data_IF_326634168561
#
_entry.id   IF_326634168561
#
_cell.length_a   1.000
_cell.length_b   1.000
_cell.length_c   1.000
_cell.angle_alpha   90.00
_cell.angle_beta   90.00
_cell.angle_gamma   90.00
#
_symmetry.space_group_name_H-M   'P 1'
#
loop_
_entity.id
_entity.type
_entity.pdbx_description
1 polymer ?
#
# COMPACT_ATOMS: atom_id res chain seq x y z
N UNK A 1 3.40 15.89 8.71
CA UNK A 1 2.16 15.52 7.92
C UNK A 1 1.51 16.60 7.31
N UNK A 2 1.23 16.45 5.84
CA UNK A 2 0.59 16.97 4.84
C UNK A 2 -0.68 17.11 5.50
N UNK A 3 -1.02 18.81 5.63
CA UNK A 3 -2.47 19.00 6.00
C UNK A 3 -3.16 19.01 5.27
N UNK A 4 -3.59 18.89 3.67
CA UNK A 4 -4.56 18.66 3.02
C UNK A 4 -4.79 17.06 2.86
N UNK A 5 -3.66 16.30 2.55
CA UNK A 5 -4.05 14.88 2.56
C UNK A 5 -4.53 14.33 3.92
N UNK A 6 -4.19 14.85 5.01
CA UNK A 6 -4.64 14.60 6.43
C UNK A 6 -6.00 14.87 6.49
N UNK A 7 -6.92 16.28 6.51
CA UNK A 7 -7.98 17.02 6.24
C UNK A 7 -8.99 15.94 5.11
N UNK A 8 -8.43 15.40 3.82
CA UNK A 8 -9.09 14.54 3.17
C UNK A 8 -9.24 13.20 3.26
N UNK A 9 -8.09 12.76 4.05
CA UNK A 9 -8.36 11.67 4.78
C UNK A 9 -9.96 11.44 5.84
N UNK A 10 -9.99 12.58 6.31
CA UNK A 10 -10.96 12.63 8.09
C UNK A 10 -11.97 12.81 6.87
N UNK A 11 -12.18 13.85 6.00
CA UNK A 11 -13.42 13.89 5.25
C UNK A 11 -13.64 12.22 4.38
N UNK A 12 -13.15 11.95 4.23
CA UNK A 12 -13.81 10.43 3.70
C UNK A 12 -13.92 9.42 4.50
N UNK A 13 -13.03 9.38 5.55
CA UNK A 13 -13.46 8.34 6.79
C UNK A 13 -15.04 8.75 7.28
N UNK A 14 -15.32 10.26 7.35
CA UNK A 14 -16.43 10.57 7.45
C UNK A 14 -17.51 10.46 6.69
N UNK A 15 -17.67 10.72 5.71
CA UNK A 15 -18.47 10.48 4.10
C UNK A 15 -19.12 8.82 4.24
N UNK A 16 -17.70 8.13 4.59
CA UNK A 16 -17.97 6.33 3.69
C UNK A 16 -18.61 5.87 5.36
N UNK A 17 -19.13 6.67 6.46
CA UNK A 17 -19.88 5.97 7.85
C UNK A 17 -20.80 5.93 7.42
N UNK A 18 -21.68 7.12 6.25
CA UNK A 18 -23.21 7.52 6.72
C UNK A 18 -23.44 6.99 4.81
N UNK A 19 -24.90 6.12 4.56
CA UNK A 19 -25.52 6.14 3.28
C UNK A 19 -25.57 7.23 2.06
N UNK A 20 -25.93 8.01 3.10
CA UNK A 20 -26.32 9.20 1.86
C UNK A 20 -24.95 10.56 1.54
N UNK A 21 -23.86 10.02 2.23
CA UNK A 21 -22.60 10.28 1.64
C UNK A 21 -21.80 9.41 1.12
N UNK A 22 -21.88 8.34 1.16
CA UNK A 22 -21.08 6.95 0.87
C UNK A 22 -20.30 7.46 -0.81
N UNK A 23 -21.11 7.85 -1.81
CA UNK A 23 -20.63 7.70 -3.24
C UNK A 23 -19.30 9.00 -3.09
N UNK A 24 -19.97 10.40 -2.39
CA UNK A 24 -18.91 11.26 -2.22
C UNK A 24 -17.42 10.98 -1.35
N UNK A 25 -17.43 9.99 -0.29
CA UNK A 25 -16.60 9.36 0.20
C UNK A 25 -15.99 8.88 -0.11
N UNK A 26 -16.44 7.88 -1.50
CA UNK A 26 -15.50 6.75 -2.70
C UNK A 26 -14.53 7.87 -3.43
N UNK A 27 -15.31 9.45 -4.06
CA UNK A 27 -14.79 10.19 -4.70
C UNK A 27 -14.08 10.87 -4.13
N UNK A 28 -14.01 11.15 -2.47
CA UNK A 28 -13.57 11.89 -1.72
C UNK A 28 -11.69 11.12 -1.72
N UNK A 29 -11.98 9.74 -1.52
CA UNK A 29 -10.72 8.62 -1.75
C UNK A 29 -9.80 8.64 -2.96
N UNK A 30 -10.52 8.02 -4.08
CA UNK A 30 -10.03 8.68 -5.11
C UNK A 30 -9.29 9.33 -5.59
N UNK A 31 -9.81 10.91 -5.19
CA UNK A 31 -9.03 12.29 -5.20
C UNK A 31 -7.48 11.84 -4.08
N UNK A 32 -7.88 11.63 -3.09
CA UNK A 32 -6.23 11.49 -2.46
C UNK A 32 -5.88 10.50 -2.68
N UNK A 33 -6.42 9.33 -3.53
CA UNK A 33 -5.48 8.54 -4.08
C UNK A 33 -4.30 9.03 -5.45
N UNK A 34 -5.25 10.17 -6.11
CA UNK A 34 -5.03 10.67 -7.44
C UNK A 34 -3.76 11.49 -7.28
N UNK A 35 -3.86 12.50 -5.91
CA UNK A 35 -2.57 13.02 -5.36
C UNK A 35 -1.78 12.45 -5.30
N UNK A 36 -1.75 11.53 -4.21
CA UNK A 36 -0.80 10.62 -3.90
C UNK A 36 0.30 10.14 -4.86
N UNK A 37 -0.60 9.65 -6.13
CA UNK A 37 -0.17 8.50 -7.18
C UNK A 37 0.59 9.81 -7.87
N UNK A 38 0.21 10.83 -8.18
CA UNK A 38 1.05 11.80 -8.73
C UNK A 38 2.21 12.38 -8.16
N UNK A 39 2.31 12.24 -6.89
CA UNK A 39 3.36 12.52 -6.15
C UNK A 39 4.70 11.36 -6.52
N UNK A 40 4.13 9.90 -6.46
CA UNK A 40 5.10 8.89 -6.59
C UNK A 40 5.56 9.01 -8.29
N UNK A 41 4.28 9.46 -8.83
CA UNK A 41 4.86 9.74 -10.37
C UNK A 41 6.23 10.58 -10.72
N UNK A 42 5.88 12.01 -10.09
CA UNK A 42 7.46 12.92 -9.82
C UNK A 42 8.59 12.42 -9.76
N UNK A 43 8.34 11.63 -9.00
CA UNK A 43 9.67 10.87 -8.38
C UNK A 43 10.54 10.08 -9.58
N UNK A 44 9.91 9.38 -10.63
CA UNK A 44 10.46 8.89 -11.50
C UNK A 44 11.12 9.60 -12.71
N UNK A 45 10.50 11.21 -12.31
CA UNK A 45 11.31 12.27 -13.32
C UNK A 45 12.47 12.54 -12.80
N UNK A 46 11.90 13.03 -11.61
CA UNK A 46 13.06 14.18 -10.73
C UNK A 46 14.07 13.22 -9.80
N UNK A 47 14.10 11.46 -9.60
CA UNK A 47 14.93 10.66 -8.90
C UNK A 47 15.65 9.83 -9.81
N UNK A 48 17.14 10.15 -9.49
CA UNK A 48 17.85 8.54 -10.34
C UNK A 48 17.28 7.60 -9.30
N UNK A 49 18.08 6.89 -10.02
CA UNK A 49 18.17 5.06 -9.52
C UNK A 49 19.01 5.01 -7.98
N UNK A 50 19.91 5.41 -7.73
CA UNK A 50 20.35 5.78 -6.21
C UNK A 50 19.35 6.38 -5.49
N UNK A 51 18.61 7.18 -5.78
CA UNK A 51 18.11 8.06 -4.77
C UNK A 51 16.82 6.80 -3.96
N UNK A 52 16.58 6.22 -5.46
CA UNK A 52 15.42 5.41 -4.86
C UNK A 52 16.01 3.44 -3.71
N UNK A 53 17.10 4.02 -3.39
CA UNK A 53 17.82 2.83 -3.43
C UNK A 53 18.24 3.76 -1.64
N UNK A 54 18.48 4.71 -1.60
CA UNK A 54 19.21 5.35 -0.55
C UNK A 54 18.45 4.96 1.05
N UNK A 55 18.93 4.85 1.76
CA UNK A 55 18.46 5.10 3.08
C UNK A 55 19.05 6.28 3.80
N UNK A 56 19.29 7.27 4.16
CA UNK A 56 19.08 8.32 4.57
C UNK A 56 18.84 8.10 6.15
N UNK A 57 17.99 7.35 7.04
CA UNK A 57 17.46 7.79 8.17
C UNK A 57 17.70 6.04 9.01
N UNK A 58 18.79 5.52 8.11
CA UNK A 58 18.49 3.97 8.71
C UNK A 58 18.62 3.55 10.12
N UNK A 59 19.10 4.27 10.77
CA UNK A 59 18.70 4.37 12.48
C UNK A 59 18.21 5.33 13.31
N UNK A 60 17.06 6.03 12.17
CA UNK A 60 15.73 6.20 12.50
C UNK A 60 14.47 5.27 13.01
N UNK A 61 13.74 5.90 14.27
CA UNK A 61 12.38 5.14 13.89
C UNK A 61 11.32 5.77 13.36
N UNK A 62 10.33 5.00 12.75
CA UNK A 62 9.00 5.51 11.95
C UNK A 62 9.57 5.10 10.06
N UNK A 63 8.06 5.51 8.99
CA UNK A 63 8.39 4.94 7.92
C UNK A 63 9.61 5.70 7.24
N UNK A 64 10.63 6.80 7.64
CA UNK A 64 11.39 7.12 6.70
C UNK A 64 12.79 6.60 7.22
N UNK A 65 12.64 5.74 7.91
CA UNK A 65 14.32 4.73 7.82
C UNK A 65 14.16 3.99 6.86
N UNK A 66 12.92 3.83 5.87
CA UNK A 66 12.86 2.92 4.14
C UNK A 66 13.01 3.70 3.57
N UNK A 67 13.59 3.14 2.76
CA UNK A 67 13.66 3.39 0.98
C UNK A 67 12.33 3.80 0.42
N UNK A 68 12.63 4.49 -0.63
CA UNK A 68 11.58 5.05 -2.01
C UNK A 68 11.18 3.95 -2.16
N UNK A 69 11.92 2.68 -3.04
CA UNK A 69 11.49 1.50 -4.11
C UNK A 69 10.35 0.99 -2.56
N UNK A 70 11.51 0.34 -1.58
CA UNK A 70 10.76 -0.47 -0.56
C UNK A 70 9.22 0.03 -0.07
N UNK A 71 9.19 1.41 -0.08
CA UNK A 71 7.88 2.31 0.58
C UNK A 71 6.78 2.02 -0.30
N UNK A 72 7.32 2.27 -2.19
CA UNK A 72 6.60 2.03 -3.18
C UNK A 72 5.65 0.38 -2.94
N UNK A 73 7.27 -0.84 -3.14
CA UNK A 73 6.56 -1.92 -3.15
C UNK A 73 5.68 -2.02 -2.07
N UNK A 74 6.26 -1.75 -0.73
CA UNK A 74 5.03 -2.03 0.57
C UNK A 74 3.67 -1.52 0.51
N UNK A 75 3.35 -0.59 -0.28
CA UNK A 75 1.73 0.25 0.18
C UNK A 75 1.52 -0.29 -0.91
N UNK A 76 1.95 -1.21 -2.06
CA UNK A 76 1.01 -1.46 -2.88
C UNK A 76 0.82 -2.77 -2.69
N UNK A 77 2.36 -3.70 -2.27
CA UNK A 77 1.87 -5.27 -1.78
C UNK A 77 1.22 -5.70 -0.85
N UNK A 78 0.58 -4.63 -0.01
CA UNK A 78 -0.62 -4.82 1.40
C UNK A 78 -1.64 -4.40 0.90
N UNK A 79 -2.00 -3.43 -0.57
CA UNK A 79 -3.07 -3.53 -0.97
C UNK A 79 -3.47 -4.70 -1.90
N UNK A 80 -2.95 -4.81 -2.74
CA UNK A 80 -2.81 -5.75 -3.34
C UNK A 80 -3.60 -7.14 -2.89
N UNK A 81 -3.36 -7.76 -1.77
CA UNK A 81 -3.33 -8.71 -0.91
C UNK A 81 -4.90 -8.49 -0.49
N UNK A 82 -5.05 -7.52 0.10
CA UNK A 82 -6.36 -6.99 0.94
C UNK A 82 -7.24 -6.45 0.07
N UNK A 83 -7.54 -6.17 -1.05
CA UNK A 83 -8.19 -5.67 -2.33
C UNK A 83 -8.70 -6.96 -3.14
N UNK A 84 -7.39 -7.90 -3.52
CA UNK A 84 -8.08 -9.07 -3.81
C UNK A 84 -8.24 -10.37 -3.19
N UNK A 85 -7.36 -10.65 -2.14
CA UNK A 85 -7.87 -12.02 -1.04
C UNK A 85 -8.44 -12.01 0.02
N UNK A 86 -8.64 -10.25 0.30
CA UNK A 86 -9.92 -10.51 1.65
C UNK A 86 -11.18 -9.77 1.03
N UNK A 87 -10.84 -8.90 -0.08
CA UNK A 87 -12.37 -8.06 -0.69
C UNK A 87 -13.14 -8.83 -1.61
N UNK A 88 -12.07 -8.92 -2.77
CA UNK A 88 -12.87 -9.32 -4.22
C UNK A 88 -12.50 -10.66 -4.24
N UNK A 89 -12.11 -11.96 -3.35
CA UNK A 89 -11.44 -13.20 -3.49
C UNK A 89 -11.14 -13.78 -5.23
N UNK A 90 -10.28 -13.03 -5.19
CA UNK A 90 -9.61 -13.24 -6.98
C UNK A 90 -8.31 -13.18 -6.65
N UNK A 91 -7.34 -13.88 -7.52
CA UNK A 91 -6.05 -13.97 -7.73
C UNK A 91 -5.63 -12.39 -7.82
N UNK A 92 -4.18 -11.74 -6.83
CA UNK A 92 -3.46 -10.78 -6.81
C UNK A 92 -2.66 -10.15 -7.90
N UNK A 93 -2.64 -9.25 -8.22
CA UNK A 93 -2.73 -8.70 -9.59
C UNK A 93 -1.02 -9.26 -9.66
N UNK A 94 -0.11 -8.98 -8.57
CA UNK A 94 1.04 -9.37 -8.48
C UNK A 94 1.43 -11.15 -8.91
N UNK A 95 0.19 -11.95 -8.73
CA UNK A 95 0.59 -12.89 -9.38
C UNK A 95 0.01 -13.39 -11.15
N UNK A 96 -0.98 -12.94 -11.12
CA UNK A 96 -1.75 -12.80 -12.43
C UNK A 96 -1.46 -12.44 -13.52
N UNK A 97 -0.38 -11.07 -13.09
CA UNK A 97 0.79 -10.03 -14.24
C UNK A 97 2.11 -10.68 -14.33
N UNK A 98 2.50 -11.74 -12.90
CA UNK A 98 4.01 -12.27 -13.00
C UNK A 98 4.75 -11.47 -12.38
N UNK A 99 4.33 -10.20 -11.71
CA UNK A 99 5.40 -9.22 -11.31
C UNK A 99 6.14 -9.73 -11.02
N UNK A 100 6.37 -10.65 -9.54
CA UNK A 100 7.66 -11.35 -8.89
C UNK A 100 8.80 -11.04 -9.74
N UNK A 101 8.96 -12.32 -11.03
CA UNK A 101 9.79 -12.69 -11.94
C UNK A 101 10.20 -10.46 -12.75
N UNK A 102 9.15 -10.19 -13.16
CA UNK A 102 9.25 -8.81 -13.52
C UNK A 102 9.87 -7.82 -13.03
N UNK A 103 9.07 -7.84 -11.32
CA UNK A 103 10.11 -6.53 -10.53
C UNK A 103 11.27 -7.14 -10.01
N UNK A 104 11.81 -8.70 -10.60
CA UNK A 104 12.88 -9.02 -10.22
C UNK A 104 12.88 -9.06 -8.01
N UNK A 105 11.37 -8.97 -7.79
CA UNK A 105 11.67 -9.00 -6.36
C UNK A 105 11.70 -10.37 -5.50
N UNK A 106 12.70 -10.42 -4.63
CA UNK A 106 13.39 -11.56 -3.90
C UNK A 106 11.97 -12.14 -2.69
N UNK A 107 11.19 -11.13 -2.97
CA UNK A 107 9.91 -12.13 -1.65
C UNK A 107 8.88 -11.49 -2.33
N UNK A 108 7.52 -12.70 -2.03
CA UNK A 108 6.27 -12.15 -2.58
C UNK A 108 5.49 -11.53 -1.43
N UNK A 109 6.61 -11.02 -0.31
CA UNK A 109 5.25 -10.78 1.05
C UNK A 109 5.49 -9.31 0.95
N UNK A 110 5.06 -8.68 2.34
CA UNK A 110 4.80 -7.26 2.61
C UNK A 110 5.83 -6.59 2.92
N UNK A 111 7.61 -7.39 3.17
CA UNK A 111 8.49 -6.80 3.17
C UNK A 111 8.44 -6.29 4.47
N UNK A 112 7.55 -6.37 5.41
CA UNK A 112 7.22 -5.96 7.28
C UNK A 112 8.66 -6.90 8.32
N UNK A 113 9.49 -7.87 7.68
CA UNK A 113 9.89 -8.55 7.58
C UNK A 113 11.26 -7.95 7.76
N UNK A 114 11.61 -7.24 7.00
CA UNK A 114 12.71 -6.33 6.48
C UNK A 114 13.29 -5.53 7.92
N UNK A 115 14.71 -5.41 7.77
CA UNK A 115 15.57 -4.68 8.60
C UNK A 115 16.60 -3.70 8.10
N UNK A 116 16.64 -2.76 8.05
CA UNK A 116 17.85 -1.61 8.16
C UNK A 116 18.55 -1.52 6.74
N UNK A 117 19.87 -2.25 6.77
CA UNK A 117 20.43 -2.94 5.31
C UNK A 117 19.71 -4.07 4.44
N UNK A 118 19.32 -4.61 4.84
CA UNK A 118 18.28 -5.70 4.20
C UNK A 118 17.12 -4.93 2.79
N UNK A 119 16.45 -3.31 3.55
CA UNK A 119 15.61 -2.48 3.14
C UNK A 119 16.16 -2.30 1.77
N UNK A 120 17.63 -1.59 1.88
CA UNK A 120 18.29 -1.28 0.98
C UNK A 120 19.16 -2.02 -0.10
N UNK A 121 18.99 -3.08 0.45
CA UNK A 121 19.63 -4.27 -0.76
C UNK A 121 18.15 -4.96 -1.23
N UNK A 122 17.37 -5.24 -0.76
CA UNK A 122 16.01 -5.33 -1.19
C UNK A 122 15.95 -4.69 -2.79
N UNK A 123 15.36 -3.05 -2.53
CA UNK A 123 15.49 -2.05 -3.01
C UNK A 123 16.24 -2.20 -4.19
N UNK A 124 17.09 -2.13 -3.80
CA UNK A 124 18.45 -2.31 -5.51
C UNK A 124 18.01 -3.40 -6.11
N UNK A 125 17.58 -4.76 -6.03
CA UNK A 125 16.91 -5.54 -6.65
C UNK A 125 16.00 -5.53 -7.66
N UNK A 126 14.69 -4.33 -6.69
CA UNK A 126 13.76 -4.42 -7.39
C UNK A 126 13.71 -3.91 -9.30
N UNK A 127 13.30 -4.09 -10.45
CA UNK A 127 12.71 -3.49 -11.85
C UNK A 127 12.31 -2.21 -11.07
N UNK A 128 12.35 -0.94 -11.31
CA UNK A 128 11.41 -0.04 -10.54
C UNK A 128 10.85 0.13 -11.90
N UNK A 129 10.91 0.12 -13.57
CA UNK A 129 9.83 0.41 -14.14
C UNK A 129 8.56 -0.94 -14.33
N UNK A 130 9.23 -2.29 -13.71
CA UNK A 130 7.84 -2.79 -13.85
C UNK A 130 7.15 -2.46 -12.18
N UNK A 131 7.91 -2.12 -10.99
CA UNK A 131 7.23 -1.82 -9.87
C UNK A 131 6.52 -0.49 -10.12
N UNK A 132 6.48 0.76 -11.13
CA UNK A 132 5.74 1.56 -11.38
C UNK A 132 4.62 0.45 -12.02
N UNK A 133 4.39 -0.30 -12.99
CA UNK A 133 3.62 -0.65 -13.96
C UNK A 133 2.79 -1.72 -12.96
N UNK A 134 3.44 -2.48 -12.02
CA UNK A 134 2.49 -2.88 -10.61
C UNK A 134 1.54 -2.52 -9.97
N UNK A 135 2.24 -0.76 -9.43
CA UNK A 135 1.48 -0.15 -8.59
C UNK A 135 0.28 0.90 -9.40
N UNK A 136 0.05 0.75 -11.18
CA UNK A 136 -0.63 1.59 -11.52
C UNK A 136 -1.83 0.52 -11.63
N UNK A 137 -1.99 -0.65 -12.01
CA UNK A 137 -2.49 -1.89 -12.38
C UNK A 137 -2.85 -2.49 -11.19
N UNK A 138 -2.47 -2.25 -9.65
CA UNK A 138 -2.97 -2.22 -8.15
C UNK A 138 -3.97 -1.65 -8.27
N UNK A 139 -3.46 -0.16 -8.25
CA UNK A 139 -4.20 1.24 -8.15
C UNK A 139 -5.49 0.89 -8.83
N UNK A 140 -5.95 0.59 -9.99
CA UNK A 140 -6.65 0.37 -11.50
C UNK A 140 -8.00 -0.89 -10.76
N UNK A 141 -7.38 -1.76 -10.66
CA UNK A 141 -7.91 -2.79 -10.25
C UNK A 141 -8.93 -2.76 -8.67
N UNK A 142 -7.98 -2.00 -7.71
CA UNK A 142 -8.57 -1.62 -6.72
C UNK A 142 -9.88 -0.58 -6.52
N UNK A 143 -9.31 0.30 -7.48
CA UNK A 143 -10.68 1.21 -7.69
C UNK A 143 -11.96 0.82 -8.56
N UNK A 144 -11.50 -0.38 -9.61
CA UNK A 144 -12.90 -1.08 -9.52
C UNK A 144 -13.49 -1.91 -8.79
N UNK A 145 -12.61 -2.33 -8.05
CA UNK A 145 -13.36 -3.30 -6.32
C UNK A 145 -13.99 -2.36 -5.66
N UNK A 146 -13.30 -1.46 -5.40
CA UNK A 146 -14.14 -0.15 -4.30
C UNK A 146 -15.35 0.50 -5.01
N UNK A 147 -15.16 0.64 -6.42
CA UNK A 147 -16.63 1.03 -7.15
C UNK A 147 -17.71 0.26 -7.24
N UNK A 148 -17.55 -1.42 -7.23
CA UNK A 148 -18.70 -2.01 -7.30
C UNK A 148 -18.95 -2.83 -5.94
N UNK A 149 -18.70 -2.09 -4.77
CA UNK A 149 -19.17 -2.33 -3.10
C UNK A 149 -20.20 -0.99 -3.52
N UNK A 150 -20.83 -1.68 -2.82
CA UNK A 150 -22.45 -1.42 -1.95
C UNK A 150 -22.21 -0.58 -0.54
N UNK A 151 -23.10 0.27 -0.19
CA UNK A 151 -22.47 0.89 0.84
C UNK A 151 -22.61 0.20 1.95
N UNK A 152 -23.74 -1.24 1.92
CA UNK A 152 -24.01 -2.17 2.95
C UNK A 152 -22.93 -3.11 3.33
N UNK A 153 -21.60 -3.33 2.13
CA UNK A 153 -21.27 -4.55 2.15
C UNK A 153 -20.09 -3.95 3.01
N UNK A 154 -19.59 -2.23 3.03
CA UNK A 154 -18.57 -1.94 3.84
C UNK A 154 -18.40 -2.52 5.31
N UNK A 155 -19.75 -3.11 5.68
CA UNK A 155 -19.78 -3.27 6.94
C UNK A 155 -19.52 -4.76 7.47
N UNK A 156 -19.77 -5.79 6.27
CA UNK A 156 -19.21 -7.33 5.94
C UNK A 156 -17.83 -6.97 6.85
N UNK A 157 -17.87 -8.01 7.63
CA UNK A 157 -17.09 -8.39 8.34
C UNK A 157 -15.64 -9.68 7.37
N UNK A 158 -14.59 -9.78 7.28
CA UNK A 158 -13.63 -10.90 6.93
C UNK A 158 -14.23 -12.61 7.55
N UNK A 159 -14.43 -13.26 7.06
CA UNK A 159 -14.97 -14.35 6.83
C UNK A 159 -13.50 -15.10 7.67
N UNK A 160 -13.49 -16.27 9.03
CA UNK A 160 -12.26 -16.82 9.60
C UNK A 160 -11.22 -17.63 8.14
N UNK A 161 -12.67 -18.47 7.05
CA UNK A 161 -12.01 -19.38 6.03
C UNK A 161 -10.53 -18.10 5.25
N UNK A 162 -11.44 -16.87 4.58
CA UNK A 162 -10.64 -15.97 4.45
C UNK A 162 -9.64 -15.47 5.08
N UNK A 163 -9.37 -15.55 6.21
CA UNK A 163 -8.06 -15.47 6.95
C UNK A 163 -7.45 -16.71 7.10
N UNK A 164 -7.99 -18.19 7.07
CA UNK A 164 -6.70 -19.27 6.68
C UNK A 164 -6.60 -19.56 5.16
N UNK A 165 -7.26 -19.11 4.27
CA UNK A 165 -6.79 -18.85 3.31
C UNK A 165 -5.89 -17.65 2.95
N UNK A 166 -5.76 -16.52 3.86
CA UNK A 166 -4.45 -15.46 3.43
C UNK A 166 -3.20 -16.00 4.23
N UNK A 167 -3.32 -16.91 5.21
CA UNK A 167 -2.49 -17.90 5.23
C UNK A 167 -1.80 -18.31 4.65
N UNK A 168 -2.42 -19.71 4.36
CA UNK A 168 -1.84 -20.64 3.12
C UNK A 168 -1.03 -19.70 1.74
N UNK A 169 -1.55 -18.60 1.60
CA UNK A 169 -0.45 -17.81 0.70
C UNK A 169 0.60 -17.49 0.47
N UNK A 170 0.77 -17.43 2.13
CA UNK A 170 1.96 -17.09 2.33
C UNK A 170 3.12 -15.98 2.38
N UNK A 171 1.96 -14.70 1.70
CA UNK A 171 2.23 -13.37 1.15
C UNK A 171 2.58 -12.30 2.55
N UNK A 172 2.25 -13.10 3.88
CA UNK A 172 2.64 -12.10 5.06
C UNK A 172 4.01 -13.21 5.67
N UNK A 173 4.40 -12.62 5.52
CA UNK A 173 5.91 -13.43 6.87
C UNK A 173 5.57 -13.72 7.86
N UNK A 174 6.21 -15.01 8.44
CA UNK A 174 5.90 -15.33 9.68
C UNK A 174 6.58 -14.61 11.22
N UNK A 175 7.43 -13.73 10.60
CA UNK A 175 8.36 -12.81 11.79
C UNK A 175 7.12 -11.87 12.35
N UNK A 176 7.78 -11.69 13.26
CA UNK A 176 7.16 -11.19 14.48
C UNK A 176 6.63 -9.75 13.87
N UNK A 177 7.55 -8.61 12.85
CA UNK A 177 7.17 -7.37 12.93
C UNK A 177 5.97 -7.77 11.87
N UNK A 178 5.64 -8.86 10.74
CA UNK A 178 4.35 -8.75 9.65
C UNK A 178 3.53 -9.99 10.01
N UNK A 179 3.28 -10.95 10.93
CA UNK A 179 2.52 -11.76 11.32
C UNK A 179 1.24 -11.43 11.52
N UNK A 180 1.40 -10.39 12.53
CA UNK A 180 0.07 -9.46 12.92
C UNK A 180 -0.73 -8.31 12.07
N UNK A 181 -0.30 -8.46 11.26
CA UNK A 181 -1.09 -8.21 10.09
C UNK A 181 -2.31 -8.42 9.63
N UNK A 182 -1.93 -10.29 9.57
CA UNK A 182 -3.29 -11.17 9.21
C UNK A 182 -4.35 -10.97 10.22
N UNK A 183 -3.93 -10.84 11.74
CA UNK A 183 -5.07 -10.81 12.46
C UNK A 183 -5.80 -8.99 12.54
N UNK A 184 -4.87 -8.44 12.36
CA UNK A 184 -5.09 -6.73 12.39
C UNK A 184 -6.10 -6.59 11.22
N UNK A 185 -6.15 -6.91 10.02
CA UNK A 185 -6.65 -6.95 8.36
C UNK A 185 -7.90 -7.87 9.06
N UNK A 186 -8.10 -9.23 9.37
CA UNK A 186 -8.93 -9.95 9.37
C UNK A 186 -9.65 -9.44 10.38
N UNK A 187 -9.53 -8.71 11.55
CA UNK A 187 -10.17 -7.98 12.14
C UNK A 187 -11.10 -6.58 11.96
N UNK A 188 -10.83 -6.48 10.70
CA UNK A 188 -12.08 -5.41 10.05
C UNK A 188 -12.93 -5.98 9.28
N UNK A 189 -13.85 -4.59 9.08
CA UNK A 189 -14.91 -4.74 8.14
C UNK A 189 -14.20 -4.06 7.35
N UNK A 190 -14.93 -4.49 5.51
CA UNK A 190 -14.77 -3.46 4.47
C UNK A 190 -14.12 -2.31 4.91
N UNK A 191 -15.00 -1.54 5.23
CA UNK A 191 -14.80 -0.22 5.77
C UNK A 191 -13.12 0.35 6.52
N UNK A 192 -13.19 -0.60 7.49
CA UNK A 192 -11.97 -0.58 7.91
C UNK A 192 -10.61 -0.79 7.02
N UNK A 193 -10.82 -1.85 5.99
CA UNK A 193 -9.40 -2.10 5.26
C UNK A 193 -9.25 -0.54 4.39
N UNK A 194 -10.13 -0.54 3.78
CA UNK A 194 -10.70 1.32 2.63
C UNK A 194 -9.73 1.97 3.74
N UNK A 195 -10.45 2.56 5.14
CA UNK A 195 -9.84 3.25 5.96
C UNK A 195 -8.55 3.74 5.97
N UNK A 196 -7.33 1.85 5.93
CA UNK A 196 -6.40 1.87 6.47
C UNK A 196 -5.15 2.05 5.16
N UNK A 197 -5.40 0.61 4.73
CA UNK A 197 -4.26 0.13 3.80
C UNK A 197 -4.61 0.94 2.12
N UNK A 198 -6.29 1.71 1.91
CA UNK A 198 -5.90 2.07 0.99
C UNK A 198 -5.86 3.13 1.00
N UNK A 199 -5.63 4.33 1.90
CA UNK A 199 -6.09 5.55 2.36
C UNK A 199 -4.55 6.33 3.27
N UNK A 200 -4.98 5.52 4.49
CA UNK A 200 -4.06 6.39 5.69
C UNK A 200 -2.86 5.79 5.42
N UNK A 201 -2.41 4.54 5.09
CA UNK A 201 -1.03 4.05 4.60
C UNK A 201 -0.26 4.52 3.66
N UNK A 202 -0.89 4.92 2.43
CA UNK A 202 -0.57 5.40 1.35
C UNK A 202 0.11 6.72 1.97
N UNK A 203 -0.47 7.82 2.59
CA UNK A 203 -0.07 9.17 3.55
C UNK A 203 1.50 9.29 3.50
N UNK A 204 0.75 7.98 4.59
CA UNK A 204 2.61 7.35 5.82
C UNK A 204 3.47 7.17 4.84
N UNK A 205 3.44 6.74 3.98
CA UNK A 205 4.81 6.10 3.24
C UNK A 205 5.05 7.25 2.28
N UNK A 206 4.22 7.71 1.39
CA UNK A 206 4.53 8.90 0.79
C UNK A 206 5.09 10.37 1.06
N UNK A 207 4.48 10.46 2.17
CA UNK A 207 5.24 11.48 3.56
C UNK A 207 6.74 11.08 3.67
N UNK A 208 6.74 10.01 4.14
CA UNK A 208 8.11 9.43 4.37
C UNK A 208 9.22 9.40 3.07
N UNK A 209 8.70 9.06 2.37
CA UNK A 209 9.15 9.27 0.59
C UNK A 209 9.79 10.61 0.36
N UNK A 210 8.93 11.65 0.53
CA UNK A 210 9.18 12.73 0.25
C UNK A 210 10.05 13.70 1.63
N UNK A 211 10.11 12.96 2.48
CA UNK A 211 11.25 13.07 3.38
C UNK A 211 12.67 12.90 3.26
N UNK A 212 12.86 11.47 3.04
CA UNK A 212 13.75 10.70 1.94
C UNK A 212 14.64 11.69 1.01
N UNK A 213 13.78 12.18 -0.08
CA UNK A 213 13.71 12.64 -1.18
C UNK A 213 14.82 13.90 -0.79
N UNK A 214 14.25 14.54 0.43
CA UNK A 214 14.55 16.31 0.29
C UNK A 214 15.81 16.01 1.25
N UNK A 215 16.04 15.02 2.10
CA UNK A 215 17.75 14.21 2.86
C UNK A 215 18.58 14.45 1.73
N UNK A 216 17.94 13.71 0.95
CA UNK A 216 19.26 13.44 -0.27
C UNK A 216 19.56 14.44 -1.11
N UNK A 217 18.51 15.56 -1.33
CA UNK A 217 19.05 16.95 -1.86
C UNK A 217 18.91 18.33 -1.89
N UNK A 218 19.20 18.04 0.14
CA UNK A 218 20.01 19.08 0.77
C UNK A 218 21.17 18.62 1.31
#
# INVERSE_FOLDING_TARGET
>A
MNKVWSERNKTMQTQIKKKDTYEAGIETLFDLRNQLMETLISFKEELSREDFDAIPFINADGYHSKTIAYSIWHVFRIEDIVAHSLISENEQVFFSGNYQERINSPIITTGNELVKDQIADFSKRLNLKELYSYIFEVKDSTEKIVNSLSYHELKKKILEERKEYLKSLNVVSNDKNAIWLIDYWCGKDIRGLIQMPFSRHWIMHVEASLRIKNKIHL
#
